data_IF_733882306254
#
_entry.id   IF_733882306254
#
_cell.length_a   1.000
_cell.length_b   1.000
_cell.length_c   1.000
_cell.angle_alpha   90.00
_cell.angle_beta   90.00
_cell.angle_gamma   90.00
#
_symmetry.space_group_name_H-M   'P 1'
#
loop_
_entity.id
_entity.type
_entity.pdbx_description
1 polymer ?
#
# COMPACT_ATOMS: atom_id res chain seq x y z
N UNK A 1 -14.57 0.71 25.99
CA UNK A 1 -13.21 -0.12 26.45
C UNK A 1 -12.56 0.47 24.85
N UNK A 2 -11.40 0.97 25.15
CA UNK A 2 -10.38 1.13 24.00
C UNK A 2 -10.04 -0.26 23.35
N UNK A 3 -10.02 -0.90 22.60
CA UNK A 3 -9.49 -1.83 21.64
C UNK A 3 -8.04 -1.72 21.84
N UNK A 4 -7.39 -2.22 21.82
CA UNK A 4 -5.45 -2.10 21.59
C UNK A 4 -5.16 -2.05 20.45
N UNK A 5 -4.73 -1.10 20.17
CA UNK A 5 -4.09 -0.89 18.62
C UNK A 5 -3.71 -2.69 17.94
N UNK A 6 -4.24 -2.97 16.52
CA UNK A 6 -3.79 -3.89 15.89
C UNK A 6 -2.06 -3.75 15.42
N UNK A 7 -1.65 -4.76 15.25
CA UNK A 7 -0.12 -5.29 15.77
C UNK A 7 -0.11 -6.09 14.25
N UNK A 8 -1.15 -5.96 13.39
CA UNK A 8 -1.24 -6.45 11.86
C UNK A 8 -1.55 -5.86 11.20
N UNK A 9 -1.20 -6.23 9.44
CA UNK A 9 -2.45 -5.48 8.64
C UNK A 9 -3.63 -5.85 7.98
N UNK A 10 -4.68 -4.91 8.14
CA UNK A 10 -6.18 -5.04 8.32
C UNK A 10 -6.35 -5.88 7.10
N UNK A 11 -5.82 -5.36 5.79
CA UNK A 11 -6.42 -5.81 4.20
C UNK A 11 -7.24 -4.90 3.78
N UNK A 12 -7.41 -3.82 4.18
CA UNK A 12 -8.30 -2.69 3.38
C UNK A 12 -8.01 -2.09 2.76
N UNK A 13 -6.33 -1.79 2.20
CA UNK A 13 -5.53 -0.66 1.60
C UNK A 13 -5.57 -1.48 0.34
N UNK A 14 -5.95 -0.79 -0.94
CA UNK A 14 -5.83 -1.56 -2.39
C UNK A 14 -5.31 -0.42 -3.04
N UNK A 15 -4.69 -0.76 -4.33
CA UNK A 15 -3.80 0.02 -5.13
C UNK A 15 -3.42 -0.51 -6.53
N UNK A 16 -2.53 -0.07 -6.97
CA UNK A 16 -2.56 -0.67 -8.68
C UNK A 16 -3.71 0.12 -9.61
N UNK A 17 -4.04 1.28 -9.52
CA UNK A 17 -5.33 1.24 -10.33
C UNK A 17 -5.35 0.85 -12.19
N UNK A 18 -6.13 0.20 -12.61
CA UNK A 18 -6.53 -0.13 -14.20
C UNK A 18 -7.53 0.23 -14.48
N UNK A 19 -7.40 0.06 -16.01
CA UNK A 19 -8.10 0.68 -16.71
C UNK A 19 -8.21 2.48 -16.93
N UNK A 20 -9.52 2.72 -17.73
CA UNK A 20 -9.53 4.38 -17.71
C UNK A 20 -11.42 4.50 -17.16
N UNK A 21 -11.24 5.72 -16.89
CA UNK A 21 -12.57 6.25 -16.66
C UNK A 21 -13.31 5.94 -17.93
N UNK A 22 -15.05 6.23 -16.98
CA UNK A 22 -15.24 5.48 -15.50
C UNK A 22 -14.94 4.20 -15.19
N UNK A 23 -14.57 3.55 -15.85
CA UNK A 23 -14.25 1.66 -15.37
C UNK A 23 -13.14 1.82 -14.78
N UNK A 24 -12.45 2.74 -13.72
CA UNK A 24 -11.20 2.34 -12.92
C UNK A 24 -11.65 1.38 -12.14
N UNK A 25 -10.27 -0.06 -11.70
CA UNK A 25 -10.29 -0.84 -10.98
C UNK A 25 -9.05 -0.77 -10.52
N UNK A 26 -9.22 -0.97 -8.75
CA UNK A 26 -7.68 -1.66 -7.57
C UNK A 26 -7.74 -2.83 -8.05
N UNK A 27 -6.73 -3.21 -8.81
CA UNK A 27 -6.39 -4.42 -8.92
C UNK A 27 -5.81 -5.18 -7.62
N UNK A 28 -5.01 -4.82 -6.92
CA UNK A 28 -4.45 -5.59 -5.72
C UNK A 28 -4.68 -4.73 -4.54
N UNK A 29 -4.83 -5.88 -3.54
CA UNK A 29 -5.49 -5.06 -1.99
C UNK A 29 -3.44 -5.65 -1.66
N UNK A 30 -3.64 -5.21 0.23
CA UNK A 30 -2.87 -5.70 0.91
C UNK A 30 -3.34 -6.83 1.67
N UNK A 31 -2.88 -7.89 1.76
CA UNK A 31 -3.13 -9.24 2.51
C UNK A 31 -3.22 -8.88 4.65
N UNK A 32 -4.61 -9.38 5.11
CA UNK A 32 -4.91 -9.10 6.26
C UNK A 32 -4.20 -10.12 7.09
N UNK A 33 -3.81 -9.92 8.73
CA UNK A 33 -3.16 -10.50 9.72
C UNK A 33 -1.75 -10.67 9.31
N UNK A 34 -1.06 -10.11 8.60
CA UNK A 34 0.41 -10.38 8.59
C UNK A 34 0.98 -8.88 10.03
N UNK A 35 1.81 -9.75 10.30
CA UNK A 35 2.51 -8.91 11.42
C UNK A 35 3.14 -7.88 11.19
N UNK A 36 3.12 -6.82 12.24
CA UNK A 36 3.75 -5.56 11.90
C UNK A 36 5.08 -5.38 11.70
N UNK A 37 5.87 -6.46 12.31
CA UNK A 37 7.39 -6.43 11.80
C UNK A 37 7.27 -6.62 10.97
N UNK A 38 7.07 -8.07 10.10
CA UNK A 38 7.65 -8.68 8.91
C UNK A 38 6.72 -7.30 7.40
N UNK A 39 5.52 -7.19 7.77
CA UNK A 39 4.77 -5.65 7.06
C UNK A 39 5.83 -4.70 6.48
N UNK A 40 6.20 -4.07 7.45
CA UNK A 40 7.55 -3.08 7.76
C UNK A 40 8.75 -3.23 7.30
N UNK A 41 9.02 -4.36 7.42
CA UNK A 41 10.60 -5.13 7.05
C UNK A 41 10.10 -5.32 5.56
N UNK A 42 9.12 -5.66 4.93
CA UNK A 42 8.83 -5.89 3.26
C UNK A 42 9.21 -4.24 2.74
N UNK A 43 7.92 -3.48 3.86
CA UNK A 43 7.93 -2.25 2.91
C UNK A 43 8.82 -1.49 3.03
N UNK A 44 10.09 -1.50 3.68
CA UNK A 44 11.34 -0.90 3.77
C UNK A 44 12.27 -1.98 2.18
N UNK A 45 12.35 -2.63 2.03
CA UNK A 45 12.74 -3.39 1.04
C UNK A 45 12.29 -2.86 -0.50
N UNK A 46 11.14 -2.89 -0.39
CA UNK A 46 10.23 -2.32 -1.90
C UNK A 46 10.76 -0.87 -1.43
N UNK A 47 10.69 0.44 -0.45
CA UNK A 47 11.13 1.57 -0.76
C UNK A 47 12.42 1.70 -1.19
N UNK A 48 13.54 0.70 -0.37
CA UNK A 48 15.06 1.28 -0.59
C UNK A 48 14.89 0.85 -2.55
N UNK A 49 14.46 -0.61 -2.49
CA UNK A 49 14.71 -1.05 -4.57
C UNK A 49 13.72 0.77 -5.08
N UNK A 50 12.47 1.07 -4.50
CA UNK A 50 12.04 2.19 -5.55
C UNK A 50 12.85 3.49 -5.35
N UNK A 51 13.85 3.82 -4.24
CA UNK A 51 14.98 4.55 -4.17
C UNK A 51 15.32 5.00 -5.19
N UNK A 52 16.49 3.39 -5.10
CA UNK A 52 17.62 3.51 -5.98
C UNK A 52 17.21 3.49 -7.50
N UNK A 53 15.91 2.88 -6.99
CA UNK A 53 15.61 2.74 -9.29
C UNK A 53 15.18 4.19 -9.66
N UNK A 54 14.95 5.28 -8.97
CA UNK A 54 14.63 6.29 -8.85
C UNK A 54 15.64 7.30 -9.33
N UNK A 55 16.58 7.07 -8.60
CA UNK A 55 17.90 7.42 -8.32
C UNK A 55 18.35 7.37 -9.85
N UNK A 56 18.66 6.46 -10.10
CA UNK A 56 19.05 5.85 -11.74
C UNK A 56 18.30 6.31 -12.93
N UNK A 57 17.05 6.41 -12.55
CA UNK A 57 16.12 7.05 -13.64
C UNK A 57 16.72 8.76 -13.46
N UNK A 58 16.77 9.46 -12.35
CA UNK A 58 16.86 10.45 -12.11
C UNK A 58 18.10 11.22 -12.75
N UNK A 59 19.50 10.74 -13.09
CA UNK A 59 20.56 10.88 -13.38
C UNK A 59 21.27 9.39 -14.16
N UNK A 60 21.01 8.92 -14.90
CA UNK A 60 21.35 8.67 -16.27
C UNK A 60 20.47 8.57 -17.31
N UNK A 61 21.06 8.89 -18.06
CA UNK A 61 20.48 9.74 -19.56
C UNK A 61 19.85 7.70 -20.25
N UNK A 62 18.89 7.87 -20.53
CA UNK A 62 18.47 5.97 -20.95
C UNK A 62 17.94 5.22 -19.70
N UNK A 63 17.49 5.52 -17.97
CA UNK A 63 17.68 5.09 -17.19
C UNK A 63 15.75 5.05 -17.09
N UNK A 64 15.35 6.28 -18.04
CA UNK A 64 14.05 6.53 -17.91
C UNK A 64 13.07 5.15 -17.60
N UNK A 65 13.40 4.21 -18.45
CA UNK A 65 12.63 2.64 -17.59
C UNK A 65 12.39 2.14 -16.10
N UNK A 66 13.36 3.18 -15.49
CA UNK A 66 13.26 2.30 -14.14
C UNK A 66 12.45 3.22 -13.25
N UNK A 67 12.08 4.57 -14.04
CA UNK A 67 11.16 5.56 -13.56
C UNK A 67 9.45 4.63 -12.94
N UNK A 68 8.82 4.06 -13.92
CA UNK A 68 8.25 3.24 -13.95
C UNK A 68 8.08 1.83 -12.71
N UNK A 69 8.88 1.22 -12.62
CA UNK A 69 9.42 0.20 -11.78
C UNK A 69 9.09 1.01 -10.25
N UNK A 70 10.71 1.94 -9.98
CA UNK A 70 10.45 2.87 -9.12
C UNK A 70 8.83 3.30 -8.74
N UNK A 71 7.80 3.36 -8.76
CA UNK A 71 6.84 4.38 -8.90
C UNK A 71 5.65 3.07 -8.40
N UNK A 72 5.85 2.04 -9.52
CA UNK A 72 4.53 0.87 -8.50
C UNK A 72 5.34 0.05 -7.38
N UNK A 73 7.17 -0.49 -7.07
CA UNK A 73 7.58 -0.21 -5.88
C UNK A 73 6.70 0.73 -4.70
N UNK A 74 6.90 1.96 -4.94
CA UNK A 74 6.69 3.00 -3.77
C UNK A 74 5.72 2.65 -4.14
N UNK A 75 4.31 2.88 -4.93
CA UNK A 75 2.94 2.17 -4.63
C UNK A 75 2.77 1.39 -3.54
N UNK A 76 3.43 -0.33 -3.93
CA UNK A 76 2.95 -1.03 -3.02
C UNK A 76 3.41 -0.95 -1.98
N UNK A 77 5.00 -0.64 -1.30
CA UNK A 77 5.13 0.08 0.02
C UNK A 77 4.25 0.99 0.69
N UNK A 78 3.63 1.61 0.12
CA UNK A 78 2.86 2.84 0.54
C UNK A 78 1.21 2.34 0.83
N UNK A 79 1.09 1.31 0.31
CA UNK A 79 0.06 0.53 0.09
C UNK A 79 -0.04 -0.33 1.95
N UNK A 80 1.14 -1.16 1.96
CA UNK A 80 1.20 -1.87 3.18
C UNK A 80 1.40 -0.72 4.10
N UNK A 81 2.26 0.61 4.09
CA UNK A 81 2.36 1.29 5.38
C UNK A 81 0.82 1.88 5.61
N UNK A 82 0.43 2.56 4.86
CA UNK A 82 -1.32 3.18 5.05
C UNK A 82 -2.04 1.65 5.67
N UNK A 83 -2.15 0.75 5.68
CA UNK A 83 -2.98 -0.77 6.01
C UNK A 83 -2.28 -0.95 7.23
N UNK A 84 -1.36 -0.63 7.57
CA UNK A 84 -0.65 -0.24 9.20
C UNK A 84 -0.80 0.92 9.75
N UNK A 85 -0.83 1.34 9.16
CA UNK A 85 -1.30 2.95 9.81
C UNK A 85 -2.85 2.85 10.43
N UNK A 86 -3.67 2.02 9.47
CA UNK A 86 -5.14 2.52 9.69
C UNK A 86 -5.42 1.13 10.79
N UNK A 87 -4.69 0.15 11.15
CA UNK A 87 -4.63 -0.96 12.22
C UNK A 87 -3.90 -0.16 13.28
N UNK A 88 -3.30 1.01 13.67
CA UNK A 88 -2.53 1.27 14.90
C UNK A 88 -3.54 2.38 15.10
N UNK A 89 -4.59 3.06 14.51
CA UNK A 89 -5.57 3.97 15.17
C UNK A 89 -6.47 4.11 15.78
N UNK A 90 -6.59 4.50 17.00
CA UNK A 90 -7.45 4.39 17.79
C UNK A 90 -8.84 3.88 17.87
N UNK A 91 -9.34 4.27 16.60
CA UNK A 91 -10.84 4.05 16.01
C UNK A 91 -10.36 3.29 14.97
N UNK A 92 -10.23 2.13 14.58
CA UNK A 92 -10.06 1.29 13.57
C UNK A 92 -11.67 1.41 12.66
N UNK A 93 -11.71 2.10 12.10
CA UNK A 93 -13.13 2.34 11.23
C UNK A 93 -13.28 0.96 10.55
N UNK A 94 -13.82 0.04 11.37
CA UNK A 94 -14.51 -0.73 10.73
C UNK A 94 -15.78 0.09 9.93
N UNK A 95 -16.14 0.82 8.87
CA UNK A 95 -16.87 1.03 7.70
C UNK A 95 -17.72 -0.36 7.54
N UNK A 96 -18.93 -0.88 8.44
CA UNK A 96 -19.62 -1.48 8.20
C UNK A 96 -19.93 -1.44 6.59
N UNK A 97 -20.41 -2.68 6.12
CA UNK A 97 -20.94 -2.36 4.55
C UNK A 97 -21.79 -1.72 4.68
N UNK A 98 -21.70 -1.15 3.97
CA UNK A 98 -23.31 -0.27 3.63
C UNK A 98 -24.64 -1.48 2.92
N UNK A 99 -24.92 -2.13 3.85
CA UNK A 99 -26.64 -2.63 3.78
C UNK A 99 -27.16 -1.69 3.41
N UNK A 100 -27.30 -1.11 2.05
CA UNK A 100 -28.65 -0.47 0.95
C UNK A 100 -29.58 -1.76 0.83
N UNK A 101 -30.48 -2.15 1.83
CA UNK A 101 -31.77 -2.62 1.36
C UNK A 101 -32.28 -1.78 1.26
N UNK A 102 -32.72 -0.79 0.14
CA UNK A 102 -34.34 -1.04 -0.11
C UNK A 102 -34.47 -0.83 -1.78
#
# INVERSE_FOLDING_TARGET
>A
MINPPLNKTLGVITFSTCGKQPNLHRLFRVNAGVPIRDALEHASELLHCSKMLALDAAMDTGADRFAWAAHYLGEMAKAVVDDLANGMLPNGVMEAGEAVGV
#
